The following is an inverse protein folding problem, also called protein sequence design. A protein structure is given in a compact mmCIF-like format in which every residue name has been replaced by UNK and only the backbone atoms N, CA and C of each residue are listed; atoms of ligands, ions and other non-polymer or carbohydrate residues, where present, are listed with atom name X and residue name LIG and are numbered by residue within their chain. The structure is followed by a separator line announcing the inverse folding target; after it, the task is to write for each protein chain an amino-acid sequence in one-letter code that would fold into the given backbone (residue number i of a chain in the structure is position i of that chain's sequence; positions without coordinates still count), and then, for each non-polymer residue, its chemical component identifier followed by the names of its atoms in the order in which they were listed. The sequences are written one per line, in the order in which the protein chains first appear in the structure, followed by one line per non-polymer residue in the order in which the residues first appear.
data_IF_458831863556
#
_entry.id   IF_458831863556
#
_cell.length_a   1.000
_cell.length_b   1.000
_cell.length_c   1.000
_cell.angle_alpha   90.00
_cell.angle_beta   90.00
_cell.angle_gamma   90.00
#
_symmetry.space_group_name_H-M   'P 1'
#
loop_
_entity.id
_entity.type
_entity.pdbx_description
1 polymer ?
#
# COMPACT_ATOMS: atom_id res chain seq x y z
N UNK A 1 -10.22 -2.21 -29.88
CA UNK A 1 -9.72 -2.51 -28.73
C UNK A 1 -8.38 -3.04 -28.79
N UNK A 2 -7.54 -1.57 -27.81
CA UNK A 2 -6.46 -1.94 -28.16
C UNK A 2 -6.11 -2.98 -26.97
N UNK A 3 -4.56 -3.50 -27.13
CA UNK A 3 -4.59 -5.10 -26.38
C UNK A 3 -3.90 -4.88 -25.02
N UNK A 4 -4.19 -3.32 -24.59
CA UNK A 4 -3.34 -2.44 -23.22
C UNK A 4 -4.05 -2.49 -21.97
N UNK A 5 -5.48 -2.55 -22.59
CA UNK A 5 -6.45 -2.77 -21.37
C UNK A 5 -6.48 -3.85 -20.42
N UNK A 6 -5.80 -5.19 -21.30
CA UNK A 6 -5.53 -6.51 -20.18
C UNK A 6 -4.89 -6.93 -19.32
N UNK A 7 -4.01 -5.39 -19.29
CA UNK A 7 -2.65 -5.91 -18.43
C UNK A 7 -2.91 -5.15 -17.11
N UNK A 8 -3.14 -5.49 -15.73
CA UNK A 8 -3.10 -5.04 -14.75
C UNK A 8 -2.21 -4.22 -13.99
N UNK A 9 -1.75 -3.08 -14.05
CA UNK A 9 -0.63 -2.89 -13.02
C UNK A 9 -1.30 -1.96 -11.91
N UNK A 10 -0.13 -2.63 -10.80
CA UNK A 10 -0.40 -1.53 -9.49
C UNK A 10 0.76 -1.63 -8.76
N UNK A 11 1.10 -0.21 -8.17
CA UNK A 11 1.67 -0.10 -7.62
C UNK A 11 1.48 0.78 -5.87
N UNK A 12 1.85 0.31 -5.28
CA UNK A 12 1.87 0.26 -3.74
C UNK A 12 3.17 1.07 -3.01
N UNK A 13 2.73 1.86 -2.44
CA UNK A 13 4.08 3.09 -1.53
C UNK A 13 4.06 2.33 -0.14
N UNK A 14 4.47 2.30 0.68
CA UNK A 14 4.62 2.33 2.38
C UNK A 14 6.05 2.21 2.86
N UNK A 15 5.92 3.31 3.88
CA UNK A 15 6.88 4.00 4.32
C UNK A 15 7.62 4.98 3.70
N UNK A 16 8.31 6.31 3.97
CA UNK A 16 9.30 7.24 3.56
C UNK A 16 10.47 6.69 3.45
N UNK A 17 11.12 7.39 1.93
CA UNK A 17 11.99 7.20 1.37
C UNK A 17 13.44 7.51 2.70
N UNK A 18 14.44 6.48 2.53
CA UNK A 18 15.66 7.33 3.96
C UNK A 18 16.43 8.23 3.34
N UNK A 19 16.33 8.51 2.29
CA UNK A 19 16.95 9.80 1.94
C UNK A 19 15.74 10.91 1.23
N UNK A 20 15.59 11.90 1.68
CA UNK A 20 14.78 12.94 1.45
C UNK A 20 14.89 13.50 0.23
N UNK A 21 16.18 13.84 0.23
CA UNK A 21 17.03 14.21 -1.22
C UNK A 21 16.19 13.68 -2.85
N UNK A 22 15.69 12.53 -2.86
CA UNK A 22 15.08 11.88 -3.52
C UNK A 22 13.57 12.03 -3.60
N UNK A 23 12.50 12.19 -2.63
CA UNK A 23 11.14 12.25 -1.79
C UNK A 23 10.86 12.72 -3.47
N UNK A 24 10.69 14.09 -4.32
CA UNK A 24 10.07 14.59 -5.48
C UNK A 24 10.77 13.31 -6.84
N UNK A 25 11.79 12.86 -6.89
CA UNK A 25 11.46 12.33 -7.66
C UNK A 25 11.21 10.76 -7.86
N UNK A 26 10.77 10.10 -6.18
CA UNK A 26 9.48 8.95 -5.85
C UNK A 26 8.67 9.54 -6.23
N UNK A 27 8.13 10.84 -6.05
CA UNK A 27 7.12 11.46 -6.14
C UNK A 27 6.73 11.28 -7.26
N UNK A 28 7.34 11.97 -8.10
CA UNK A 28 6.96 12.08 -9.76
C UNK A 28 7.12 10.51 -10.33
N UNK A 29 7.24 9.63 -9.87
CA UNK A 29 7.65 8.48 -10.12
C UNK A 29 6.23 7.87 -10.00
N UNK A 30 5.74 7.61 -8.93
CA UNK A 30 4.45 7.72 -8.46
C UNK A 30 3.33 8.09 -9.08
N UNK A 31 3.35 9.40 -9.13
CA UNK A 31 2.51 10.55 -10.10
C UNK A 31 2.11 9.77 -12.07
N UNK A 32 3.54 9.37 -11.92
CA UNK A 32 3.17 9.38 -13.75
C UNK A 32 3.22 7.31 -13.64
N UNK A 33 3.23 6.70 -12.89
CA UNK A 33 3.24 5.13 -12.89
C UNK A 33 1.32 4.83 -13.39
N UNK A 34 1.58 4.09 -14.69
CA UNK A 34 0.41 3.88 -15.69
C UNK A 34 -0.32 2.51 -14.38
N UNK A 35 -1.37 2.93 -14.60
CA UNK A 35 -2.13 1.76 -13.46
C UNK A 35 -2.59 1.71 -12.44
N UNK A 36 -3.51 1.25 -11.73
CA UNK A 36 -3.69 1.61 -9.81
C UNK A 36 -2.35 1.81 -8.90
N UNK A 37 -2.63 2.85 -7.89
CA UNK A 37 -2.06 3.75 -7.02
C UNK A 37 -2.56 3.55 -5.93
N UNK A 38 -1.91 2.82 -4.79
CA UNK A 38 -2.28 2.52 -3.73
C UNK A 38 -1.24 3.18 -2.71
N UNK A 39 -1.59 3.48 -1.85
CA UNK A 39 -0.60 4.36 -0.44
C UNK A 39 -0.84 3.28 0.94
N UNK A 40 -0.44 2.80 1.28
CA UNK A 40 -0.14 2.41 2.70
C UNK A 40 0.85 2.76 3.64
N UNK A 41 0.29 4.21 4.44
CA UNK A 41 0.80 4.47 5.39
C UNK A 41 0.70 6.61 5.47
N UNK A 42 0.31 6.83 6.73
CA UNK A 42 0.14 7.83 6.95
C UNK A 42 1.41 8.87 6.51
N UNK A 43 2.45 8.64 7.14
CA UNK A 43 3.63 9.46 6.71
C UNK A 43 3.87 9.25 4.91
N UNK A 44 3.92 7.78 4.47
CA UNK A 44 3.67 7.69 2.88
C UNK A 44 3.06 8.77 2.46
N UNK A 45 1.55 9.22 2.76
CA UNK A 45 0.60 9.93 2.14
C UNK A 45 1.38 11.30 2.23
N UNK A 46 1.75 11.78 3.43
CA UNK A 46 1.88 13.14 3.99
C UNK A 46 2.82 13.31 3.06
N UNK A 47 4.57 12.56 2.61
CA UNK A 47 5.00 13.23 1.66
C UNK A 47 5.05 13.00 0.84
N UNK A 48 4.05 12.44 -0.08
CA UNK A 48 3.34 12.20 -1.73
C UNK A 48 2.67 13.46 -1.71
N UNK A 49 2.07 14.14 -0.47
CA UNK A 49 1.01 15.03 -0.57
C UNK A 49 2.05 16.25 -0.81
N UNK A 50 2.99 16.33 0.25
CA UNK A 50 3.66 17.57 0.00
C UNK A 50 4.50 17.68 -1.46
N UNK A 51 4.95 16.93 -1.86
CA UNK A 51 5.83 17.09 -3.38
C UNK A 51 4.97 16.90 -4.29
N UNK A 52 4.21 16.65 -4.29
CA UNK A 52 3.03 16.80 -5.53
C UNK A 52 2.10 18.01 -5.69
N UNK A 53 1.64 18.59 -4.16
CA UNK A 53 0.71 19.06 -3.18
C UNK A 53 -0.52 18.69 -4.09
N UNK A 54 -0.76 17.77 -3.94
CA UNK A 54 -1.85 17.26 -4.03
C UNK A 54 -2.68 16.84 -2.49
N UNK A 55 -3.71 17.79 -1.84
CA UNK A 55 -4.41 17.25 -0.34
C UNK A 55 -4.74 16.14 -0.16
N UNK A 56 -4.77 15.69 0.76
CA UNK A 56 -5.34 14.36 1.39
C UNK A 56 -6.27 14.37 2.26
N UNK A 57 -7.36 14.44 1.66
CA UNK A 57 -9.40 14.20 2.37
C UNK A 57 -9.60 13.03 3.49
N UNK A 58 -9.00 13.92 5.15
CA UNK A 58 -9.85 12.55 5.60
C UNK A 58 -11.09 12.13 5.84
N UNK A 59 -11.57 11.20 5.32
CA UNK A 59 -12.97 10.93 5.26
C UNK A 59 -13.71 11.55 6.72
N UNK A 60 -15.11 11.77 6.64
CA UNK A 60 -15.47 11.32 8.04
C UNK A 60 -16.63 10.00 8.10
N UNK A 61 -15.34 8.98 8.33
CA UNK A 61 -15.47 7.51 8.99
C UNK A 61 -15.13 7.09 10.16
N UNK A 62 -15.74 6.13 10.75
CA UNK A 62 -15.26 5.42 12.06
C UNK A 62 -14.10 4.21 11.51
N UNK A 63 -13.41 3.63 12.57
CA UNK A 63 -12.94 2.68 12.40
C UNK A 63 -13.58 1.35 12.36
N UNK A 64 -13.07 0.60 11.33
CA UNK A 64 -14.01 -0.51 10.96
C UNK A 64 -14.02 -1.64 12.65
N UNK A 65 -15.29 -2.36 12.08
CA UNK A 65 -15.24 -3.19 13.33
C UNK A 65 -14.06 -4.18 13.57
N UNK A 66 -12.88 -4.36 12.68
CA UNK A 66 -11.31 -5.10 12.87
C UNK A 66 -10.40 -4.27 13.42
N UNK A 67 -11.07 -3.23 13.85
CA UNK A 67 -10.15 -1.84 14.57
C UNK A 67 -8.74 -1.51 13.40
N UNK A 68 -9.14 -1.48 11.74
CA UNK A 68 -8.67 -0.96 11.48
C UNK A 68 -9.16 0.98 10.95
N UNK A 69 -8.34 1.74 10.89
CA UNK A 69 -8.32 3.10 10.65
C UNK A 69 -9.18 2.97 9.50
N UNK A 70 -10.10 3.96 9.09
CA UNK A 70 -10.46 4.45 7.75
C UNK A 70 -9.37 4.85 6.93
N UNK A 71 -9.71 4.78 5.50
CA UNK A 71 -9.01 4.78 4.17
C UNK A 71 -8.87 6.42 4.49
N UNK A 72 -7.86 7.09 3.84
CA UNK A 72 -7.93 8.31 3.37
C UNK A 72 -8.23 8.50 1.94
N UNK A 73 -8.55 9.86 1.22
CA UNK A 73 -8.99 9.96 -0.45
C UNK A 73 -8.01 11.04 -0.16
N UNK A 74 -7.22 10.92 -1.52
CA UNK A 74 -6.12 11.66 -2.22
C UNK A 74 -6.53 11.56 -3.70
N UNK A 75 -6.47 12.45 -4.60
CA UNK A 75 -6.49 12.59 -5.91
C UNK A 75 -5.74 12.26 -6.54
N UNK A 76 -6.18 10.98 -7.61
CA UNK A 76 -5.02 9.96 -8.56
C UNK A 76 -4.57 9.27 -7.82
N UNK A 77 -4.65 8.88 -6.39
CA UNK A 77 -4.60 7.38 -5.84
C UNK A 77 -5.54 6.12 -5.46
N UNK A 78 -5.93 5.28 -5.31
CA UNK A 78 -6.98 4.41 -5.90
C UNK A 78 -7.37 4.11 -4.13
N UNK A 79 -6.42 3.56 -3.38
CA UNK A 79 -6.75 3.73 -2.25
C UNK A 79 -5.78 4.06 -0.78
N UNK A 80 -5.79 4.63 0.41
CA UNK A 80 -4.53 5.36 1.00
C UNK A 80 -4.99 4.88 2.41
N UNK A 81 -4.33 4.17 2.79
CA UNK A 81 -4.90 3.87 4.35
C UNK A 81 -3.47 4.07 5.06
N UNK A 82 -3.33 3.62 6.59
CA UNK A 82 -2.93 4.06 7.40
C UNK A 82 -1.26 3.04 7.64
N UNK A 83 -0.94 2.25 7.03
CA UNK A 83 0.30 1.29 6.97
C UNK A 83 0.13 -0.29 7.12
N UNK A 84 0.91 -0.28 8.31
CA UNK A 84 0.92 -1.51 9.15
C UNK A 84 0.03 -2.49 9.41
N UNK A 85 -0.62 -1.92 9.78
CA UNK A 85 -1.99 -2.84 10.47
C UNK A 85 -2.81 -3.06 9.36
N UNK A 86 -3.10 -2.48 8.21
CA UNK A 86 -3.77 -2.64 7.34
C UNK A 86 -2.89 -3.75 6.46
N UNK A 87 -1.58 -3.99 6.09
CA UNK A 87 -1.03 -4.91 5.61
C UNK A 87 -0.75 -6.02 6.14
N UNK A 88 -0.83 -5.75 7.69
CA UNK A 88 -0.91 -7.21 8.54
C UNK A 88 -2.13 -7.89 8.73
N UNK A 89 -3.25 -7.21 8.48
CA UNK A 89 -4.76 -7.69 8.40
C UNK A 89 -4.53 -7.77 6.60
N UNK A 90 -4.63 -7.69 5.86
CA UNK A 90 -4.19 -7.95 4.30
C UNK A 90 -3.07 -9.84 4.29
N UNK A 91 -2.38 -10.00 5.12
CA UNK A 91 -1.57 -10.76 5.13
C UNK A 91 -3.18 -12.31 5.57
N UNK A 92 -3.45 -11.23 6.82
CA UNK A 92 -4.72 -13.05 7.03
C UNK A 92 -5.90 -13.14 6.49
N UNK A 93 -5.97 -12.18 5.61
CA UNK A 93 -7.07 -12.30 4.54
C UNK A 93 -6.28 -13.29 3.48
N UNK A 94 -5.43 -12.66 2.82
CA UNK A 94 -4.60 -13.19 1.60
C UNK A 94 -4.68 -15.52 2.38
N UNK A 95 -4.05 -15.35 3.45
CA UNK A 95 -3.99 -16.60 4.31
C UNK A 95 -5.59 -17.63 4.27
N UNK A 96 -6.03 -17.15 4.53
CA UNK A 96 -7.41 -17.43 4.82
C UNK A 96 -8.77 -17.58 3.81
N UNK A 97 -8.03 -16.97 2.26
CA UNK A 97 -8.93 -16.74 1.10
C UNK A 97 -10.24 -16.12 1.02
N UNK A 98 -9.98 -15.43 2.45
CA UNK A 98 -11.27 -14.40 2.58
C UNK A 98 -10.51 -13.29 1.54
N UNK A 99 -10.98 -13.03 0.58
CA UNK A 99 -10.56 -11.95 -0.74
C UNK A 99 -11.44 -11.06 -1.12
N UNK A 100 -12.71 -11.26 -1.08
CA UNK A 100 -13.90 -10.74 -1.63
C UNK A 100 -15.11 -9.92 -0.94
N UNK A 101 -15.24 -9.07 -0.74
CA UNK A 101 -16.82 -8.57 0.02
C UNK A 101 -16.34 -8.06 1.31
N UNK A 102 -14.84 -8.21 1.75
CA UNK A 102 -14.68 -7.50 2.97
C UNK A 102 -14.73 -5.95 3.04
N UNK A 103 -15.41 -5.17 3.37
CA UNK A 103 -15.75 -3.93 3.45
C UNK A 103 -15.04 -2.97 4.56
N UNK A 104 -13.40 -2.93 4.48
CA UNK A 104 -12.69 -2.54 4.88
C UNK A 104 -11.41 -2.07 4.32
N UNK A 105 -10.17 -1.49 4.76
CA UNK A 105 -9.43 -0.74 4.20
C UNK A 105 -8.07 -2.44 3.53
N UNK A 106 -7.88 -3.17 4.73
CA UNK A 106 -7.28 -4.46 4.13
C UNK A 106 -8.00 -5.19 3.05
N UNK A 107 -9.75 -5.47 3.37
CA UNK A 107 -10.05 -5.98 2.33
C UNK A 107 -10.38 -5.68 0.90
N UNK A 108 -10.27 -4.18 0.91
CA UNK A 108 -9.93 -3.73 -0.56
C UNK A 108 -8.38 -3.66 -0.99
N UNK A 109 -7.37 -3.80 -0.16
CA UNK A 109 -6.03 -3.46 -0.49
C UNK A 109 -6.33 -5.17 -1.16
N UNK A 110 -6.54 -6.20 -0.27
CA UNK A 110 -6.53 -7.53 -0.64
C UNK A 110 -7.23 -7.39 -2.64
N UNK A 111 -8.37 -6.99 -2.21
CA UNK A 111 -9.25 -6.88 -4.07
C UNK A 111 -8.42 -6.18 -4.90
N UNK A 112 -7.03 -5.34 -4.48
CA UNK A 112 -5.98 -4.84 -5.56
C UNK A 112 -5.38 -5.54 -6.10
N UNK A 113 -4.77 -6.35 -5.13
CA UNK A 113 -3.79 -7.43 -5.11
C UNK A 113 -3.95 -8.55 -5.28
N UNK A 114 -5.74 -8.73 -5.75
CA UNK A 114 -5.87 -10.25 -6.34
C UNK A 114 -6.02 -9.87 -8.27
N UNK A 115 -6.20 -8.75 -7.58
CA UNK A 115 -7.34 -7.79 -9.54
C UNK A 115 -6.16 -8.36 -10.23
N UNK A 116 -4.92 -7.93 -10.01
CA UNK A 116 -3.99 -7.33 -10.34
C UNK A 116 -2.93 -8.24 -11.05
N UNK A 117 -2.14 -8.47 -12.38
CA UNK A 117 -1.05 -9.61 -12.69
C UNK A 117 0.21 -8.69 -12.22
N UNK A 118 0.40 -7.81 -12.71
CA UNK A 118 2.04 -6.90 -11.87
C UNK A 118 1.37 -6.25 -10.43
N UNK A 119 2.56 -6.63 -9.72
CA UNK A 119 2.20 -5.38 -8.51
C UNK A 119 4.02 -5.55 -8.27
N UNK A 120 4.39 -3.57 -7.99
CA UNK A 120 5.20 -3.24 -7.47
C UNK A 120 5.27 -3.10 -6.17
N UNK A 121 5.78 -3.38 -5.27
CA UNK A 121 5.92 -2.20 -3.92
C UNK A 121 7.27 -1.53 -4.64
N UNK A 122 7.34 -0.76 -3.52
CA UNK A 122 8.04 0.41 -3.12
C UNK A 122 7.73 0.90 -1.59
N UNK A 123 8.99 0.20 -0.98
CA UNK A 123 8.86 0.27 0.33
C UNK A 123 10.00 1.53 1.08
N UNK A 124 9.39 1.92 1.70
CA UNK A 124 10.86 3.11 2.21
C UNK A 124 11.06 2.39 3.46
N UNK A 125 11.99 2.81 4.27
CA UNK A 125 13.39 2.00 4.99
C UNK A 125 13.82 3.07 5.87
N UNK A 126 13.00 4.93 5.77
CA UNK A 126 13.30 6.43 6.32
C UNK A 126 13.03 5.84 7.63
N UNK A 127 13.79 5.90 8.92
CA UNK A 127 13.36 5.81 10.18
C UNK A 127 11.85 6.69 10.86
N UNK A 128 10.97 5.82 11.50
CA UNK A 128 9.95 6.23 11.82
C UNK A 128 10.21 6.78 13.52
N UNK A 129 10.36 7.92 13.57
CA UNK A 129 10.82 8.28 14.89
C UNK A 129 9.56 8.00 16.19
N UNK A 130 8.02 7.83 15.61
CA UNK A 130 6.89 8.09 16.27
C UNK A 130 6.57 6.17 16.72
N UNK A 131 7.96 5.43 17.29
CA UNK A 131 7.13 4.09 17.65
C UNK A 131 8.24 3.22 18.71
N UNK A 132 7.66 3.89 19.95
CA UNK A 132 7.85 3.41 21.14
C UNK A 132 7.64 1.44 20.97
N UNK A 133 8.89 0.80 21.79
CA UNK A 133 8.57 -0.50 21.76
C UNK A 133 7.66 -0.64 22.43
N UNK A 134 6.45 -1.71 21.84
CA UNK A 134 5.46 -1.77 22.26
C UNK A 134 4.82 -3.26 21.17
N UNK A 135 5.34 -4.25 21.60
CA UNK A 135 5.18 -5.74 21.44
C UNK A 135 6.07 -6.53 20.07
N UNK A 136 5.94 -7.62 19.78
CA UNK A 136 6.51 -8.32 19.02
C UNK A 136 5.99 -8.09 17.62
N UNK A 137 6.30 -6.98 17.09
CA UNK A 137 5.18 -6.68 16.00
C UNK A 137 6.28 -7.07 14.85
N UNK A 138 5.95 -7.52 13.68
CA UNK A 138 6.78 -7.71 12.65
C UNK A 138 6.96 -6.08 11.83
N UNK A 139 8.05 -6.36 11.97
CA UNK A 139 8.40 -5.04 10.28
C UNK A 139 7.51 -4.57 9.15
N UNK A 140 7.80 -3.86 8.64
CA UNK A 140 7.07 -3.46 7.54
C UNK A 140 7.56 -4.28 6.41
N UNK A 141 9.04 -4.49 5.98
CA UNK A 141 9.82 -5.60 5.19
C UNK A 141 9.21 -6.76 5.66
N UNK A 142 9.10 -7.60 7.11
CA UNK A 142 8.57 -9.21 7.07
C UNK A 142 7.45 -9.30 6.73
N UNK A 143 6.43 -8.12 6.79
CA UNK A 143 4.93 -8.13 6.65
C UNK A 143 4.86 -8.24 4.95
N UNK A 144 5.58 -7.31 3.73
CA UNK A 144 5.40 -7.56 2.68
C UNK A 144 6.00 -8.69 2.35
N UNK A 145 7.32 -8.75 2.73
CA UNK A 145 8.09 -10.34 2.61
C UNK A 145 6.87 -11.18 2.19
N UNK A 146 6.23 -11.22 3.25
CA UNK A 146 5.19 -11.94 3.56
C UNK A 146 3.94 -12.53 2.66
N UNK A 147 3.45 -10.98 2.52
CA UNK A 147 2.20 -10.51 0.92
C UNK A 147 2.80 -11.49 0.07
N UNK A 148 4.44 -11.12 -0.86
CA UNK A 148 5.16 -11.08 -1.87
C UNK A 148 5.04 -12.80 -1.83
N UNK A 149 5.37 -13.43 -1.14
CA UNK A 149 5.60 -14.68 -0.70
C UNK A 149 4.16 -15.59 -0.89
N UNK A 150 3.24 -14.95 -0.75
CA UNK A 150 1.59 -15.36 -0.54
C UNK A 150 1.12 -15.50 -2.10
N UNK A 151 1.09 -14.20 -3.11
CA UNK A 151 0.88 -13.76 -3.96
C UNK A 151 1.23 -14.90 -5.35
N UNK A 152 2.97 -14.55 -4.88
CA UNK A 152 3.68 -15.63 -6.19
C UNK A 152 3.08 -17.06 -5.42
N UNK A 153 3.45 -17.75 -4.57
CA UNK A 153 2.75 -19.30 -4.51
C UNK A 153 1.40 -19.58 -4.41
N UNK A 154 0.80 -18.57 -3.80
CA UNK A 154 -1.26 -19.16 -3.96
C UNK A 154 -1.65 -18.16 -5.13
N UNK A 155 -1.37 -17.31 -5.47
CA UNK A 155 -2.11 -16.82 -6.75
C UNK A 155 -1.69 -16.41 -8.16
N UNK A 156 -0.18 -17.03 -8.22
CA UNK A 156 0.34 -16.81 -9.21
C UNK A 156 0.73 -15.02 -9.90
N UNK A 157 0.80 -14.45 -8.86
CA UNK A 157 1.45 -12.99 -9.51
C UNK A 157 2.39 -13.17 -9.62
N UNK A 158 2.69 -12.10 -10.79
CA UNK A 158 4.29 -11.35 -10.60
C UNK A 158 4.35 -9.95 -9.98
N UNK A 159 5.37 -10.09 -9.03
CA UNK A 159 5.50 -8.80 -7.68
C UNK A 159 6.75 -8.39 -7.31
N UNK A 160 7.36 -7.69 -7.69
CA UNK A 160 8.70 -6.57 -7.38
C UNK A 160 8.62 -5.89 -5.90
N UNK A 161 9.30 -5.58 -5.50
CA UNK A 161 9.89 -5.01 -4.26
C UNK A 161 11.25 -4.18 -4.48
N UNK A 162 10.79 -2.65 -4.40
CA UNK A 162 12.10 -1.78 -4.35
C UNK A 162 12.03 -1.26 -2.88
N UNK A 163 13.36 -0.85 -2.07
CA UNK A 163 13.77 -0.12 -1.08
C UNK A 163 14.06 0.99 -1.50
N UNK A 164 13.46 1.79 -0.57
CA UNK A 164 14.04 3.51 -0.64
C UNK A 164 14.23 4.27 0.71
#
# INVERSE_FOLDING_TARGET
MNTDDRIKNLLIFSGTPSDSSKDFEYAEFFKNFVGKKIICGGSTASYISRELKIPIKMPNAKMSIDGLPPSFVMDGVNLVTEGVLTLSKAVEYLKTERVIGIDNPAGKLVEFLIDSDFISFVVGTGLNMNKINVLKLKSRKEIIDEIVLILQKKYSKKVSVQYI
#
